data_IF_146226792850
#
_entry.id   IF_146226792850
#
_cell.length_a   1.000
_cell.length_b   1.000
_cell.length_c   1.000
_cell.angle_alpha   90.00
_cell.angle_beta   90.00
_cell.angle_gamma   90.00
#
_symmetry.space_group_name_H-M   'P 1'
#
loop_
_entity.id
_entity.type
_entity.pdbx_description
1 polymer ?
#
# COMPACT_ATOMS: atom_id res chain seq x y z
N UNK A 1 -0.84 6.30 -9.60
CA UNK A 1 0.80 6.38 -9.83
C UNK A 1 0.80 7.84 -9.68
N UNK A 2 1.10 8.60 -8.55
CA UNK A 2 1.34 10.54 -9.06
C UNK A 2 2.13 10.85 -9.84
N UNK A 3 1.62 11.29 -10.55
CA UNK A 3 2.42 12.29 -11.82
C UNK A 3 3.79 13.08 -11.34
N UNK A 4 4.67 13.01 -11.79
CA UNK A 4 6.07 13.58 -11.15
C UNK A 4 5.93 15.29 -10.85
N UNK A 5 6.22 15.74 -9.81
CA UNK A 5 6.01 17.06 -9.43
C UNK A 5 7.63 17.77 -9.51
N UNK A 6 7.92 18.16 -9.33
CA UNK A 6 9.38 18.88 -9.24
C UNK A 6 9.46 19.71 -8.18
N UNK A 7 8.54 20.73 -8.07
CA UNK A 7 8.73 21.48 -6.63
C UNK A 7 8.63 20.68 -5.37
N UNK A 8 7.59 19.62 -5.10
CA UNK A 8 7.77 18.68 -4.19
C UNK A 8 8.96 17.75 -3.97
N UNK A 9 9.27 17.15 -5.16
CA UNK A 9 10.60 16.64 -5.36
C UNK A 9 11.72 17.50 -4.75
N UNK A 10 11.91 18.68 -5.01
CA UNK A 10 12.68 19.40 -4.31
C UNK A 10 12.59 20.44 -3.11
N UNK A 11 11.14 20.23 -2.40
CA UNK A 11 10.96 20.29 -0.96
C UNK A 11 11.29 19.40 -0.11
N UNK A 12 12.03 18.04 -1.28
CA UNK A 12 12.23 16.71 -0.15
C UNK A 12 11.17 15.53 -0.24
N UNK A 13 9.92 15.38 -0.80
CA UNK A 13 9.41 14.68 -1.27
C UNK A 13 9.81 13.13 -2.01
N UNK A 14 10.34 12.36 -1.31
CA UNK A 14 10.59 11.39 -2.70
C UNK A 14 9.82 10.57 -3.88
N UNK A 15 10.51 10.33 -4.65
CA UNK A 15 9.99 10.25 -6.24
C UNK A 15 10.38 8.51 -6.33
N UNK A 16 9.44 8.22 -7.33
CA UNK A 16 9.59 6.80 -7.84
C UNK A 16 10.24 6.42 -9.08
N UNK A 17 11.10 5.77 -8.96
CA UNK A 17 11.52 5.53 -10.59
C UNK A 17 11.25 4.37 -11.11
N UNK A 18 11.53 4.05 -12.65
CA UNK A 18 11.08 3.44 -13.31
C UNK A 18 10.86 2.20 -13.17
N UNK A 19 12.32 1.60 -12.02
CA UNK A 19 12.93 0.31 -11.89
C UNK A 19 11.91 -0.25 -10.08
N UNK A 20 11.04 0.88 -9.78
CA UNK A 20 10.39 0.99 -8.60
C UNK A 20 11.52 1.19 -7.59
N UNK A 21 12.51 1.64 -7.44
CA UNK A 21 13.13 2.16 -6.52
C UNK A 21 12.81 3.76 -5.95
N UNK A 22 12.92 3.72 -4.98
CA UNK A 22 12.74 5.43 -4.38
C UNK A 22 13.81 5.70 -4.26
N UNK A 23 13.77 7.37 -5.06
CA UNK A 23 14.67 8.26 -5.23
C UNK A 23 14.25 9.76 -4.24
N UNK A 24 15.05 10.50 -3.90
CA UNK A 24 15.37 11.69 -3.60
C UNK A 24 15.89 12.30 -4.53
N UNK A 25 15.22 13.68 -5.46
CA UNK A 25 16.10 15.25 -5.67
C UNK A 25 16.77 16.14 -4.50
N UNK A 26 18.04 16.63 -4.67
CA UNK A 26 17.85 17.60 -3.58
C UNK A 26 18.57 18.86 -4.16
N UNK A 27 19.01 19.04 -5.20
CA UNK A 27 19.23 20.17 -6.16
C UNK A 27 19.16 20.31 -6.78
N UNK A 28 18.64 21.83 -7.91
CA UNK A 28 18.49 22.21 -8.72
C UNK A 28 19.66 22.53 -8.83
N UNK A 29 20.74 22.00 -9.98
CA UNK A 29 22.23 23.30 -10.28
C UNK A 29 21.85 24.03 -11.25
N UNK A 30 22.49 24.31 -12.10
CA UNK A 30 22.52 25.48 -13.21
C UNK A 30 21.96 24.75 -14.45
N UNK A 31 21.12 25.37 -15.12
CA UNK A 31 20.60 25.28 -16.06
C UNK A 31 21.03 24.83 -17.54
N UNK A 32 22.38 25.31 -17.61
CA UNK A 32 23.47 24.83 -18.63
C UNK A 32 23.62 23.25 -18.09
N UNK A 33 23.58 23.04 -17.01
CA UNK A 33 23.56 21.76 -16.93
C UNK A 33 22.86 20.46 -17.89
N UNK A 34 23.56 19.50 -18.32
CA UNK A 34 22.61 18.50 -19.38
C UNK A 34 21.95 17.57 -18.47
N UNK A 35 22.05 17.59 -16.72
CA UNK A 35 21.12 17.11 -16.21
C UNK A 35 21.37 18.10 -14.97
N UNK A 36 20.59 18.44 -14.88
CA UNK A 36 20.39 19.86 -13.22
C UNK A 36 19.65 19.67 -12.40
N UNK A 37 19.30 18.34 -12.26
CA UNK A 37 18.56 18.10 -11.29
C UNK A 37 19.48 16.81 -10.52
N UNK A 38 20.00 17.13 -9.37
CA UNK A 38 20.78 16.79 -8.27
C UNK A 38 20.13 15.99 -7.42
N UNK A 39 20.52 14.16 -6.85
CA UNK A 39 19.69 13.50 -6.10
C UNK A 39 20.71 11.89 -5.78
N UNK A 40 19.65 11.61 -5.15
CA UNK A 40 20.27 10.16 -4.78
C UNK A 40 19.03 9.19 -4.99
N UNK A 41 19.81 7.59 -5.04
CA UNK A 41 18.67 6.69 -5.13
C UNK A 41 18.85 5.49 -3.46
N UNK A 42 17.96 4.99 -3.19
CA UNK A 42 17.84 3.75 -1.69
C UNK A 42 17.87 2.79 -2.50
N UNK A 43 19.08 1.75 -2.54
CA UNK A 43 18.32 0.31 -2.88
C UNK A 43 17.97 -0.56 -2.11
N UNK A 44 17.92 -1.69 -1.97
CA UNK A 44 16.98 -2.30 -0.80
C UNK A 44 17.47 -3.10 0.35
N UNK A 45 18.65 -2.75 0.11
CA UNK A 45 19.77 -2.97 1.00
C UNK A 45 19.91 -2.07 1.52
N UNK A 46 19.75 -0.57 1.81
CA UNK A 46 19.93 0.65 2.18
C UNK A 46 21.12 1.15 1.81
N UNK A 47 21.35 1.19 0.38
CA UNK A 47 23.13 1.17 -0.28
C UNK A 47 22.44 2.90 -0.80
N UNK A 48 23.40 3.98 -1.00
CA UNK A 48 23.06 5.26 -1.42
C UNK A 48 23.87 5.50 -2.79
N UNK A 49 23.15 5.44 -3.96
CA UNK A 49 23.63 5.68 -5.05
C UNK A 49 23.69 7.68 -5.66
N UNK A 50 24.64 8.33 -6.05
CA UNK A 50 23.95 9.79 -6.45
C UNK A 50 23.84 9.72 -8.02
N UNK A 51 22.79 10.19 -8.16
CA UNK A 51 22.50 10.25 -10.08
C UNK A 51 21.91 11.65 -9.75
N UNK A 52 21.83 12.12 -11.49
CA UNK A 52 21.62 13.28 -11.82
C UNK A 52 20.24 12.74 -12.98
N UNK A 53 19.37 13.76 -12.84
CA UNK A 53 18.28 13.83 -14.00
C UNK A 53 17.96 15.17 -14.93
N UNK A 54 17.15 14.97 -15.82
CA UNK A 54 16.86 16.41 -16.53
C UNK A 54 15.40 16.84 -16.00
N UNK A 55 15.25 18.00 -16.02
CA UNK A 55 14.12 18.87 -15.46
C UNK A 55 12.49 17.85 -15.63
N UNK A 56 12.51 17.02 -16.57
CA UNK A 56 11.40 16.28 -16.45
C UNK A 56 11.92 14.89 -15.87
N UNK A 57 12.49 14.73 -15.24
CA UNK A 57 12.76 13.78 -14.33
C UNK A 57 13.81 12.24 -15.59
N UNK A 58 13.59 12.12 -16.74
CA UNK A 58 14.29 11.35 -17.50
C UNK A 58 16.34 11.34 -16.89
N UNK A 59 16.58 10.07 -17.19
CA UNK A 59 18.11 9.56 -16.58
C UNK A 59 18.42 10.12 -17.83
N UNK A 60 17.96 9.58 -18.87
CA UNK A 60 18.80 9.94 -20.37
C UNK A 60 17.80 10.25 -21.11
N UNK A 61 18.79 10.91 -22.07
CA UNK A 61 17.63 11.92 -23.15
C UNK A 61 17.01 10.74 -24.20
N UNK A 62 17.64 10.11 -24.68
CA UNK A 62 17.40 8.98 -25.71
C UNK A 62 16.83 7.68 -25.71
N UNK A 63 16.68 6.79 -24.75
CA UNK A 63 15.91 5.87 -24.08
C UNK A 63 14.86 6.38 -22.44
N UNK A 64 14.28 5.27 -22.68
CA UNK A 64 13.79 4.93 -21.17
C UNK A 64 14.61 4.20 -20.27
N UNK A 65 14.91 4.78 -18.93
CA UNK A 65 16.14 4.08 -18.17
C UNK A 65 15.24 3.72 -17.23
N UNK A 66 15.77 2.47 -16.41
CA UNK A 66 15.55 2.18 -14.98
C UNK A 66 15.20 3.17 -14.14
N UNK A 67 16.63 4.34 -14.30
CA UNK A 67 16.19 5.34 -13.03
C UNK A 67 15.81 6.34 -13.48
N UNK A 68 14.96 6.49 -14.57
CA UNK A 68 14.16 7.59 -15.31
C UNK A 68 12.86 7.73 -13.55
N UNK A 69 12.80 8.92 -13.81
CA UNK A 69 11.68 9.39 -12.53
C UNK A 69 10.43 9.40 -13.18
N UNK A 70 9.62 8.18 -12.57
CA UNK A 70 8.02 7.86 -13.61
C UNK A 70 6.73 8.78 -12.71
N UNK A 71 7.20 9.12 -11.53
CA UNK A 71 5.96 9.84 -10.32
C UNK A 71 6.64 10.12 -9.12
N UNK A 72 5.75 10.43 -8.24
CA UNK A 72 5.87 10.79 -6.68
C UNK A 72 5.87 9.62 -6.16
N UNK A 73 7.01 9.43 -4.97
CA UNK A 73 6.91 8.10 -4.11
C UNK A 73 5.72 8.25 -3.43
N UNK A 74 4.44 6.81 -3.52
CA UNK A 74 3.27 6.61 -2.39
C UNK A 74 4.24 5.33 -1.83
N UNK A 75 3.99 5.73 -0.42
CA UNK A 75 4.27 4.53 0.88
C UNK A 75 3.43 3.17 0.58
N UNK A 76 4.02 2.15 0.10
CA UNK A 76 3.09 1.15 -0.19
C UNK A 76 2.18 1.24 1.36
N UNK A 77 0.91 0.40 0.76
CA UNK A 77 0.21 0.33 1.72
C UNK A 77 1.07 -0.83 2.77
N UNK A 78 0.58 -0.39 3.96
CA UNK A 78 1.18 -1.65 5.09
C UNK A 78 -0.07 -3.00 4.79
N UNK A 79 1.33 -4.06 4.54
CA UNK A 79 0.31 -5.17 4.47
C UNK A 79 -0.03 -5.88 5.65
N UNK A 80 -0.72 -6.69 5.97
CA UNK A 80 -1.15 -6.57 7.63
C UNK A 80 -1.31 -8.55 7.19
N UNK A 81 -0.69 -9.51 8.04
CA UNK A 81 -1.03 -10.79 8.01
C UNK A 81 -1.28 -11.13 9.36
N UNK A 82 -2.00 -11.59 9.47
CA UNK A 82 -2.67 -12.91 10.63
C UNK A 82 -2.53 -13.98 10.70
N UNK A 83 -1.56 -14.99 10.67
CA UNK A 83 -1.30 -16.22 11.46
C UNK A 83 -1.01 -16.68 10.10
N UNK A 84 -0.04 -15.77 9.44
CA UNK A 84 1.04 -15.88 8.18
C UNK A 84 -0.29 -15.84 7.53
N UNK A 85 -1.05 -15.38 6.78
CA UNK A 85 -1.70 -14.97 5.50
C UNK A 85 -2.35 -13.68 5.56
N UNK A 86 -1.99 -13.13 4.19
CA UNK A 86 -2.18 -11.58 4.23
C UNK A 86 -3.74 -11.28 3.86
N UNK A 87 -3.68 -10.28 5.03
CA UNK A 87 -5.36 -10.16 5.24
C UNK A 87 -5.16 -8.22 4.74
N UNK A 88 -6.41 -7.71 4.00
CA UNK A 88 -6.50 -6.38 3.88
C UNK A 88 -7.06 -5.77 4.87
N UNK A 89 -6.75 -4.28 5.12
CA UNK A 89 -7.40 -3.52 6.08
C UNK A 89 -8.83 -4.00 5.89
N UNK A 90 -9.53 -4.34 6.85
CA UNK A 90 -11.10 -3.91 7.46
C UNK A 90 -11.47 -2.60 7.44
N UNK A 91 -13.22 -2.64 7.23
CA UNK A 91 -13.62 -1.36 7.64
C UNK A 91 -13.85 -0.60 8.58
N UNK A 92 -13.30 0.54 8.71
CA UNK A 92 -13.53 1.00 10.20
C UNK A 92 -14.76 2.04 10.70
N UNK A 93 -15.24 2.57 12.00
CA UNK A 93 -15.87 3.70 11.84
C UNK A 93 -16.04 4.97 11.48
N UNK A 94 -14.52 4.79 10.61
CA UNK A 94 -14.45 6.49 10.09
C UNK A 94 -14.99 5.76 8.23
N UNK A 95 -14.70 4.59 7.78
CA UNK A 95 -14.72 4.43 6.49
C UNK A 95 -16.08 3.22 6.08
N UNK A 96 -16.99 2.94 7.15
CA UNK A 96 -18.04 2.62 6.88
C UNK A 96 -19.27 3.31 6.84
N UNK A 97 -20.14 3.09 6.04
CA UNK A 97 -21.65 3.89 6.17
C UNK A 97 -22.48 3.32 5.94
N UNK A 98 -23.60 3.35 7.05
CA UNK A 98 -24.57 2.96 7.42
C UNK A 98 -25.80 3.01 6.10
N UNK A 99 -26.41 1.38 6.06
CA UNK A 99 -27.50 1.14 5.53
C UNK A 99 -26.47 0.63 3.52
N UNK A 100 -25.08 0.55 4.23
CA UNK A 100 -24.55 -0.17 2.64
C UNK A 100 -24.58 -1.96 3.30
N UNK A 101 -24.25 -2.31 2.09
CA UNK A 101 -23.97 -3.54 2.06
C UNK A 101 -21.79 -4.24 2.20
N UNK A 102 -21.74 -4.94 2.95
CA UNK A 102 -20.80 -5.70 3.40
C UNK A 102 -20.58 -7.03 3.37
N UNK A 103 -19.27 -7.48 3.03
CA UNK A 103 -18.70 -8.59 3.19
C UNK A 103 -18.39 -8.59 4.89
N UNK A 104 -18.36 -10.07 5.70
CA UNK A 104 -18.43 -10.48 6.89
C UNK A 104 -18.04 -11.70 7.33
N UNK A 105 -17.29 -11.68 8.23
CA UNK A 105 -16.67 -13.32 8.45
C UNK A 105 -18.06 -13.42 9.45
N UNK A 106 -18.23 -14.98 8.92
CA UNK A 106 -19.22 -15.45 9.63
C UNK A 106 -19.14 -17.11 9.91
N UNK A 107 -18.70 -17.58 10.90
CA UNK A 107 -18.17 -19.04 10.99
C UNK A 107 -19.75 -20.30 11.05
N UNK A 108 -21.21 -19.67 11.02
CA UNK A 108 -21.93 -20.59 10.71
C UNK A 108 -22.07 -20.67 9.06
N UNK A 109 -21.70 -19.53 8.34
CA UNK A 109 -21.78 -20.06 6.95
C UNK A 109 -21.34 -21.03 6.20
N UNK A 110 -21.48 -21.57 5.01
CA UNK A 110 -20.76 -22.71 4.26
C UNK A 110 -19.74 -21.98 3.79
N UNK A 111 -19.39 -20.63 3.39
CA UNK A 111 -18.50 -19.56 3.02
C UNK A 111 -17.17 -19.20 3.74
N UNK A 112 -18.12 -19.62 4.64
CA UNK A 112 -17.68 -18.76 6.63
C UNK A 112 -17.29 -16.93 6.09
N UNK A 113 -18.15 -16.58 5.61
CA UNK A 113 -18.59 -15.01 5.17
C UNK A 113 -20.14 -15.15 4.64
N UNK A 114 -20.97 -13.86 4.84
CA UNK A 114 -21.76 -13.46 4.25
C UNK A 114 -21.64 -12.12 4.02
N UNK A 115 -23.01 -11.80 3.29
CA UNK A 115 -23.06 -10.23 3.01
C UNK A 115 -24.47 -9.80 3.34
N UNK A 116 -24.31 -8.83 4.07
CA UNK A 116 -24.89 -8.14 5.16
C UNK A 116 -25.28 -6.33 4.95
N UNK A 117 -26.22 -5.58 5.30
CA UNK A 117 -26.28 -4.14 5.78
C UNK A 117 -25.82 -3.56 6.94
N UNK A 118 -24.77 -3.12 6.74
CA UNK A 118 -23.88 -2.86 8.19
C UNK A 118 -25.39 -1.67 8.70
N UNK A 119 -25.78 -1.06 9.73
CA UNK A 119 -26.35 -0.05 10.37
C UNK A 119 -25.84 0.66 11.39
N UNK A 120 -25.59 1.73 11.57
CA UNK A 120 -25.44 2.29 12.99
C UNK A 120 -25.55 2.07 14.19
N UNK A 121 -27.05 1.89 13.89
CA UNK A 121 -28.01 1.90 15.38
C UNK A 121 -27.82 0.41 16.01
N UNK A 122 -27.05 -0.45 15.18
CA UNK A 122 -27.58 -1.81 15.31
C UNK A 122 -26.12 -2.60 16.22
N UNK A 123 -26.01 -3.06 17.25
CA UNK A 123 -24.80 -3.48 18.10
C UNK A 123 -24.29 -4.97 17.09
N UNK A 124 -24.40 -5.29 16.78
CA UNK A 124 -23.78 -6.89 15.99
C UNK A 124 -22.73 -6.00 14.71
N UNK A 125 -23.72 -5.41 13.81
CA UNK A 125 -23.15 -4.26 12.55
C UNK A 125 -21.92 -3.99 13.29
N UNK A 126 -21.97 -3.11 14.19
CA UNK A 126 -20.76 -2.00 15.00
C UNK A 126 -19.95 -2.84 15.81
N UNK A 127 -20.24 -4.23 16.10
CA UNK A 127 -19.48 -5.38 16.44
C UNK A 127 -18.31 -6.01 15.78
N UNK A 128 -18.93 -6.07 14.38
CA UNK A 128 -18.48 -6.69 13.27
C UNK A 128 -17.39 -5.67 12.66
N UNK A 129 -17.54 -4.45 12.77
CA UNK A 129 -16.80 -3.54 11.89
C UNK A 129 -15.68 -3.12 13.14
N UNK A 130 -16.17 -2.74 14.37
CA UNK A 130 -14.78 -2.42 15.54
C UNK A 130 -14.00 -3.89 15.92
N UNK A 131 -14.53 -5.32 15.55
CA UNK A 131 -13.72 -6.60 15.68
C UNK A 131 -13.25 -6.81 14.44
N UNK A 132 -12.88 -5.72 13.39
CA UNK A 132 -12.39 -5.65 11.78
C UNK A 132 -12.92 -6.92 11.21
N UNK A 133 -14.25 -7.75 11.05
CA UNK A 133 -14.21 -8.88 10.51
C UNK A 133 -15.60 -7.78 9.40
N UNK A 134 -15.54 -7.00 9.03
CA UNK A 134 -16.34 -6.43 8.14
C UNK A 134 -15.40 -5.83 6.97
N UNK A 135 -15.36 -5.91 5.58
CA UNK A 135 -14.95 -5.66 4.23
C UNK A 135 -16.06 -5.49 2.81
N UNK A 136 -15.06 -4.20 2.32
CA UNK A 136 -15.63 -3.87 1.29
C UNK A 136 -15.78 -5.29 0.01
N UNK A 137 -14.78 -6.30 0.01
CA UNK A 137 -14.79 -7.56 -0.92
C UNK A 137 -14.84 -8.81 -0.14
N UNK A 138 -15.47 -9.32 -0.90
CA UNK A 138 -15.75 -10.86 -0.22
C UNK A 138 -14.54 -12.13 -0.01
N UNK A 139 -13.60 -11.77 -1.39
CA UNK A 139 -12.19 -12.25 -0.76
C UNK A 139 -11.23 -11.76 0.01
N UNK A 140 -11.39 -10.64 0.73
CA UNK A 140 -10.70 -9.72 1.74
C UNK A 140 -11.13 -10.55 3.36
N UNK A 141 -12.49 -10.57 3.21
CA UNK A 141 -13.77 -11.10 4.11
C UNK A 141 -12.95 -13.00 4.51
N UNK A 142 -12.99 -13.63 3.34
CA UNK A 142 -12.80 -15.16 3.08
C UNK A 142 -11.27 -15.11 3.79
N UNK A 143 -10.18 -13.79 3.23
CA UNK A 143 -8.44 -14.22 3.94
C UNK A 143 -8.70 -13.98 5.43
N UNK A 144 -9.37 -13.23 5.80
CA UNK A 144 -10.05 -13.49 7.42
C UNK A 144 -10.42 -14.08 8.26
N UNK A 145 -11.30 -14.74 7.59
CA UNK A 145 -11.75 -16.44 8.15
C UNK A 145 -11.22 -16.83 7.99
N UNK A 146 -10.19 -17.18 6.99
CA UNK A 146 -9.19 -18.41 6.89
C UNK A 146 -7.72 -17.90 7.65
N UNK A 147 -7.98 -16.65 8.25
CA UNK A 147 -6.27 -16.20 9.06
C UNK A 147 -6.78 -16.55 10.88
N UNK A 148 -8.11 -16.45 10.67
CA UNK A 148 -8.96 -16.83 12.06
C UNK A 148 -8.93 -18.52 12.29
N UNK A 149 -9.37 -19.18 11.28
CA UNK A 149 -9.39 -20.89 11.47
C UNK A 149 -7.93 -21.93 11.41
N UNK A 150 -6.90 -20.25 11.14
CA UNK A 150 -5.40 -21.54 10.73
C UNK A 150 -4.93 -21.52 12.31
N UNK A 151 -5.59 -22.81 12.40
CA UNK A 151 -5.05 -23.82 13.92
C UNK A 151 -3.95 -24.39 13.32
N UNK A 152 -2.99 -23.75 14.29
CA UNK A 152 -1.56 -25.15 13.92
C UNK A 152 -1.92 -26.28 14.95
N UNK A 153 -2.39 -27.41 14.41
CA UNK A 153 -2.35 -28.64 15.80
C UNK A 153 -0.73 -29.10 15.83
N UNK A 154 -0.54 -28.75 16.91
CA UNK A 154 0.35 -29.20 17.64
C UNK A 154 -0.02 -30.64 18.10
N UNK A 155 0.68 -31.94 17.62
CA UNK A 155 0.00 -33.18 18.01
C UNK A 155 1.50 -33.50 19.05
N UNK A 156 1.26 -33.49 20.21
CA UNK A 156 2.35 -33.82 20.92
C UNK A 156 2.32 -35.65 21.34
N UNK A 157 3.22 -36.06 21.39
CA UNK A 157 3.23 -37.68 21.45
C UNK A 157 3.58 -37.64 23.01
N UNK A 158 2.79 -38.24 23.62
CA UNK A 158 3.41 -38.92 25.16
C UNK A 158 4.59 -39.39 25.04
#
# INVERSE_FOLDING_TARGET
>A
MKEFNLEKALSGEPVKLRNGKKAYVKYQVDTKCDYPLAGYLIDGDGGIYHNNWLLDGRNWTDSKDGRDIIGMWEEPKPKRFINGIEVQQPLTMKTYISGEKYWCVDLESSELVTEITLYAFNTESLNLVTRGLAFRRKQDAKAMAKALLNYKVEVKNE
#
